data_IF_875406778635
#
_entry.id   IF_875406778635
#
_cell.length_a   1.000
_cell.length_b   1.000
_cell.length_c   1.000
_cell.angle_alpha   90.00
_cell.angle_beta   90.00
_cell.angle_gamma   90.00
#
_symmetry.space_group_name_H-M   'P 1'
#
loop_
_entity.id
_entity.type
_entity.pdbx_description
1 polymer ?
#
# COMPACT_ATOMS: atom_id res chain seq x y z
N UNK A 1 18.40 -9.66 19.87
CA UNK A 1 17.83 -11.35 20.13
C UNK A 1 18.03 -11.64 18.51
N UNK A 2 19.61 -11.65 18.19
CA UNK A 2 20.41 -12.38 17.44
C UNK A 2 20.31 -13.93 17.15
N UNK A 3 20.50 -14.41 16.13
CA UNK A 3 20.54 -16.24 16.24
C UNK A 3 22.16 -16.59 16.61
N UNK A 4 23.20 -15.52 16.75
CA UNK A 4 24.51 -15.95 16.66
C UNK A 4 25.08 -15.76 17.89
N UNK A 5 23.89 -15.00 19.04
CA UNK A 5 24.02 -14.94 20.55
C UNK A 5 23.86 -16.52 20.81
N UNK A 6 23.25 -17.04 20.49
CA UNK A 6 23.20 -18.21 20.90
C UNK A 6 23.09 -19.52 20.10
N UNK A 7 24.87 -19.56 19.94
CA UNK A 7 25.63 -20.58 18.96
C UNK A 7 25.77 -21.77 19.26
N UNK A 8 25.59 -21.33 20.73
CA UNK A 8 26.03 -22.78 21.96
C UNK A 8 24.39 -23.41 22.66
N UNK A 9 23.20 -22.66 22.07
CA UNK A 9 22.42 -22.94 22.54
C UNK A 9 21.51 -23.76 21.92
N UNK A 10 20.04 -24.60 22.61
CA UNK A 10 19.65 -26.10 21.76
C UNK A 10 19.17 -25.41 20.68
N UNK A 11 18.36 -26.58 19.85
CA UNK A 11 17.69 -26.22 18.77
C UNK A 11 16.62 -24.81 18.83
N UNK A 12 15.43 -25.80 20.17
CA UNK A 12 14.47 -24.79 20.39
C UNK A 12 15.00 -23.55 20.68
N UNK A 13 16.07 -23.12 21.66
CA UNK A 13 16.40 -21.52 21.65
C UNK A 13 16.42 -20.94 20.18
N UNK A 14 17.55 -21.65 19.52
CA UNK A 14 17.87 -21.26 18.63
C UNK A 14 16.51 -20.94 17.45
N UNK A 15 15.75 -21.82 17.73
CA UNK A 15 13.86 -21.34 16.86
C UNK A 15 13.60 -19.78 17.51
N UNK A 16 13.49 -20.08 18.19
CA UNK A 16 12.98 -19.02 19.09
C UNK A 16 13.25 -17.28 18.88
N UNK A 17 14.80 -17.59 19.12
CA UNK A 17 15.37 -16.54 18.39
C UNK A 17 15.38 -15.76 16.73
N UNK A 18 15.30 -16.82 16.19
CA UNK A 18 15.29 -16.44 15.01
C UNK A 18 13.52 -16.01 14.91
N UNK A 19 12.64 -16.48 15.25
CA UNK A 19 10.62 -16.57 14.81
C UNK A 19 10.89 -14.60 15.54
N UNK A 20 11.58 -14.79 16.73
CA UNK A 20 11.71 -13.05 17.24
C UNK A 20 11.99 -12.03 16.29
N UNK A 21 13.06 -12.34 15.82
CA UNK A 21 14.16 -11.68 15.10
C UNK A 21 12.95 -11.86 13.78
N UNK A 22 12.70 -12.99 13.19
CA UNK A 22 11.75 -12.73 12.11
C UNK A 22 10.29 -11.30 12.48
N UNK A 23 9.93 -11.64 13.45
CA UNK A 23 8.50 -10.99 14.05
C UNK A 23 8.95 -9.28 14.80
N UNK A 24 10.58 -8.69 14.75
CA UNK A 24 10.50 -7.45 15.07
C UNK A 24 10.62 -7.05 13.63
N UNK A 25 11.75 -7.78 12.51
CA UNK A 25 11.44 -7.28 11.52
C UNK A 25 10.24 -6.76 10.74
N UNK A 26 9.18 -7.65 10.71
CA UNK A 26 8.02 -8.06 9.94
C UNK A 26 7.43 -6.66 10.81
N UNK A 27 7.48 -6.20 11.88
CA UNK A 27 7.05 -4.88 12.50
C UNK A 27 7.14 -3.41 12.07
N UNK A 28 9.07 -3.73 12.50
CA UNK A 28 9.93 -2.46 11.21
C UNK A 28 9.21 -2.21 9.87
N UNK A 29 9.39 -3.40 9.32
CA UNK A 29 8.46 -2.95 8.10
C UNK A 29 7.41 -2.55 8.06
N UNK A 30 6.59 -2.88 8.59
CA UNK A 30 5.19 -2.45 8.81
C UNK A 30 4.72 -1.26 8.85
N UNK A 31 5.53 -0.19 10.14
CA UNK A 31 5.36 0.82 10.35
C UNK A 31 6.42 1.55 9.59
N UNK A 32 7.50 1.21 8.64
CA UNK A 32 7.81 2.34 8.05
C UNK A 32 7.73 2.44 6.47
N UNK A 33 6.61 1.48 6.54
CA UNK A 33 5.93 1.98 4.96
C UNK A 33 4.62 2.25 4.91
N UNK A 34 4.28 3.60 4.25
CA UNK A 34 2.92 4.58 4.16
C UNK A 34 1.72 3.60 5.14
N UNK A 35 1.35 2.84 3.23
CA UNK A 35 0.67 1.94 2.87
C UNK A 35 0.62 1.02 4.40
N UNK A 36 1.46 0.01 4.55
CA UNK A 36 1.39 -0.79 5.83
C UNK A 36 0.81 -0.01 6.83
N UNK A 37 1.61 0.61 7.27
CA UNK A 37 1.67 1.96 8.96
C UNK A 37 0.18 2.56 8.82
N UNK A 38 -0.20 3.02 7.63
CA UNK A 38 -1.49 2.93 7.76
C UNK A 38 -2.80 2.07 7.87
N UNK A 39 -2.67 1.32 7.48
CA UNK A 39 -3.86 -0.41 7.56
C UNK A 39 -3.31 -0.48 9.17
N UNK A 40 -2.44 -0.77 9.54
CA UNK A 40 -2.16 -1.26 10.84
C UNK A 40 -2.78 -0.12 11.85
N UNK A 41 -2.48 1.22 11.53
CA UNK A 41 -3.33 2.11 12.80
C UNK A 41 -4.80 1.79 12.39
N UNK A 42 -5.40 1.97 11.55
CA UNK A 42 -6.88 1.26 11.01
C UNK A 42 -7.18 0.39 11.96
N UNK A 43 -6.66 -0.60 11.47
CA UNK A 43 -6.75 -2.15 12.54
C UNK A 43 -7.20 -1.28 13.73
N UNK A 44 -6.26 -0.68 14.85
CA UNK A 44 -6.16 -0.92 16.03
C UNK A 44 -7.02 0.42 16.05
N UNK A 45 -7.64 1.03 15.06
CA UNK A 45 -8.67 1.81 15.53
C UNK A 45 -10.51 1.22 15.14
N UNK A 46 -9.98 -0.10 14.86
CA UNK A 46 -11.63 -0.71 14.65
C UNK A 46 -12.26 -0.81 13.29
N UNK A 47 -10.95 0.15 12.13
CA UNK A 47 -11.13 0.40 10.95
C UNK A 47 -10.79 -0.43 10.27
N UNK A 48 -11.42 -1.53 8.77
CA UNK A 48 -10.97 -2.30 7.87
C UNK A 48 -11.30 -1.28 6.39
N UNK A 49 -10.44 -0.91 5.89
CA UNK A 49 -10.27 -0.29 4.18
C UNK A 49 -11.18 -1.43 3.24
N UNK A 50 -11.09 -2.52 3.68
CA UNK A 50 -11.30 -3.42 2.85
C UNK A 50 -12.70 -3.68 2.48
N UNK A 51 -13.00 -3.88 4.18
CA UNK A 51 -14.16 -4.28 4.29
C UNK A 51 -15.71 -3.16 3.70
N UNK A 52 -15.12 -1.68 4.03
CA UNK A 52 -15.97 -0.94 4.06
C UNK A 52 -16.32 -0.32 2.13
N UNK A 53 -15.91 -1.35 1.50
CA UNK A 53 -15.55 -1.11 -0.24
C UNK A 53 -16.99 -0.28 -0.77
N UNK A 54 -17.82 -1.07 -0.38
CA UNK A 54 -19.02 -0.68 -0.92
C UNK A 54 -20.09 0.68 -0.74
N UNK A 55 -19.24 1.32 0.59
CA UNK A 55 -20.56 2.60 0.32
C UNK A 55 -19.69 3.91 0.22
N UNK A 56 -18.17 4.15 -0.09
CA UNK A 56 -17.53 5.13 0.35
C UNK A 56 -16.53 5.57 -0.69
N UNK A 57 -16.54 4.83 -2.16
CA UNK A 57 -15.77 5.05 -2.99
C UNK A 57 -16.19 6.83 -3.73
N UNK A 58 -15.41 7.69 -3.57
CA UNK A 58 -16.05 8.83 -4.44
C UNK A 58 -16.39 8.54 -5.76
N UNK A 59 -17.50 8.77 -6.73
CA UNK A 59 -17.84 8.99 -7.83
C UNK A 59 -16.55 9.41 -8.95
N UNK A 60 -15.79 10.29 -8.64
CA UNK A 60 -15.05 11.18 -9.09
C UNK A 60 -13.61 10.06 -9.02
N UNK A 61 -13.60 9.25 -7.76
CA UNK A 61 -12.22 8.55 -8.14
C UNK A 61 -12.67 6.95 -9.03
N UNK A 62 -14.01 6.48 -9.20
CA UNK A 62 -14.23 5.57 -9.89
C UNK A 62 -14.28 5.74 -11.55
N UNK A 63 -14.77 7.21 -11.75
CA UNK A 63 -14.66 7.43 -12.83
C UNK A 63 -12.83 7.54 -13.54
N UNK A 64 -12.28 8.13 -12.62
CA UNK A 64 -10.77 7.51 -13.01
C UNK A 64 -9.78 6.98 -13.00
N UNK A 65 -10.98 5.59 -12.45
CA UNK A 65 -10.05 4.41 -12.74
C UNK A 65 -10.99 4.06 -13.91
N UNK A 66 -11.67 4.27 -14.19
CA UNK A 66 -12.31 4.02 -15.60
C UNK A 66 -11.62 4.47 -16.76
N UNK A 67 -11.30 5.36 -16.53
CA UNK A 67 -10.34 6.45 -17.45
C UNK A 67 -9.02 5.56 -17.77
N UNK A 68 -8.30 5.24 -16.68
CA UNK A 68 -6.97 4.88 -16.60
C UNK A 68 -7.01 3.27 -17.38
N UNK A 69 -8.28 2.40 -16.78
CA UNK A 69 -8.15 1.37 -17.48
C UNK A 69 -8.46 1.14 -19.30
N UNK A 70 -8.98 2.77 -20.05
CA UNK A 70 -9.66 2.42 -20.53
C UNK A 70 -7.72 2.93 -21.71
N UNK A 71 -7.09 3.96 -20.62
CA UNK A 71 -6.25 4.31 -21.50
C UNK A 71 -5.30 3.35 -21.38
N UNK A 72 -4.69 2.48 -20.50
CA UNK A 72 -4.15 1.40 -20.72
C UNK A 72 -4.40 0.52 -21.78
N UNK A 73 -5.46 0.09 -22.26
CA UNK A 73 -6.13 -0.64 -23.51
C UNK A 73 -5.72 -0.27 -24.23
N UNK A 74 -5.65 1.21 -24.96
CA UNK A 74 -6.02 1.86 -26.00
C UNK A 74 -4.07 2.02 -25.76
N UNK A 75 -3.09 2.22 -25.09
CA UNK A 75 -1.91 2.34 -24.95
C UNK A 75 -1.32 0.64 -25.90
N UNK A 76 -1.81 -0.23 -25.27
CA UNK A 76 -1.16 -1.44 -25.94
C UNK A 76 0.45 -1.39 -25.38
N UNK A 77 1.04 -1.53 -26.42
CA UNK A 77 2.79 -1.52 -26.23
C UNK A 77 3.29 -0.44 -26.84
N UNK A 78 2.38 0.38 -26.37
CA UNK A 78 3.17 2.04 -26.85
C UNK A 78 4.10 2.63 -25.85
N UNK A 79 5.24 2.88 -25.57
CA UNK A 79 5.82 3.23 -24.46
C UNK A 79 6.07 4.25 -24.46
N UNK A 80 5.36 5.32 -24.88
CA UNK A 80 5.46 7.02 -24.98
C UNK A 80 3.78 6.80 -24.03
N UNK A 81 3.17 6.15 -24.65
CA UNK A 81 1.42 6.56 -24.09
C UNK A 81 1.34 5.59 -22.61
N UNK A 82 2.37 4.74 -22.71
CA UNK A 82 2.49 4.03 -21.14
C UNK A 82 3.31 4.91 -20.20
N UNK A 83 4.40 5.42 -20.88
CA UNK A 83 4.46 6.78 -19.44
C UNK A 83 4.21 7.92 -19.16
N UNK A 84 3.50 8.15 -19.81
CA UNK A 84 2.77 9.17 -19.73
C UNK A 84 1.37 8.99 -18.75
N UNK A 85 0.74 7.69 -18.99
CA UNK A 85 0.24 7.27 -18.24
C UNK A 85 0.72 6.95 -16.87
N UNK A 86 1.32 6.53 -16.58
CA UNK A 86 2.46 5.67 -15.29
C UNK A 86 2.87 7.33 -14.41
N UNK A 87 3.79 8.48 -15.44
CA UNK A 87 3.25 9.28 -14.40
C UNK A 87 2.14 9.88 -14.08
N UNK A 88 0.64 10.07 -14.56
CA UNK A 88 -0.03 10.17 -14.41
C UNK A 88 -0.29 9.65 -13.04
N UNK A 89 -0.60 8.35 -13.16
CA UNK A 89 -1.13 7.07 -11.58
C UNK A 89 -0.24 7.44 -10.50
N UNK A 90 1.01 7.76 -11.04
CA UNK A 90 2.17 8.31 -10.22
C UNK A 90 2.22 9.66 -9.00
N UNK A 91 1.56 10.68 -10.15
CA UNK A 91 1.38 12.02 -9.34
C UNK A 91 -0.15 11.81 -8.42
N UNK A 92 -0.90 10.37 -8.48
CA UNK A 92 -2.42 10.48 -7.92
C UNK A 92 -1.95 9.86 -6.42
N UNK A 93 -0.46 8.78 -6.88
CA UNK A 93 -0.37 8.08 -5.88
C UNK A 93 0.62 9.18 -4.80
N UNK A 94 1.27 9.97 -5.21
CA UNK A 94 1.35 10.91 -4.20
C UNK A 94 0.61 11.76 -3.30
N UNK A 95 -0.43 12.03 -4.13
CA UNK A 95 -1.37 12.57 -3.24
C UNK A 95 -1.58 11.81 -2.28
N UNK A 96 -2.60 10.98 -2.75
CA UNK A 96 -3.60 9.94 -1.85
C UNK A 96 -2.42 9.67 -0.52
N UNK A 97 -1.04 9.49 -0.34
CA UNK A 97 -0.19 9.25 0.50
C UNK A 97 0.13 10.56 1.40
N UNK A 98 -0.03 11.70 0.71
CA UNK A 98 -0.17 12.78 1.52
C UNK A 98 -1.16 13.39 2.58
N UNK A 99 -2.87 13.17 1.74
CA UNK A 99 -3.60 12.62 2.40
C UNK A 99 -3.78 11.72 3.54
N UNK A 100 -3.73 10.47 3.21
CA UNK A 100 -3.69 9.67 4.45
C UNK A 100 -2.56 9.96 5.40
N UNK A 101 -1.36 10.74 5.53
CA UNK A 101 -0.55 11.20 6.02
C UNK A 101 -1.30 12.25 7.05
N UNK A 102 -1.84 13.41 6.18
CA UNK A 102 -2.34 14.40 6.87
C UNK A 102 -3.90 14.14 7.71
N UNK A 103 -4.79 13.20 7.26
CA UNK A 103 -5.81 12.68 7.82
C UNK A 103 -5.47 11.77 9.38
N UNK A 104 -4.36 11.06 9.18
CA UNK A 104 -3.79 10.29 10.39
C UNK A 104 -3.09 10.77 10.92
N UNK A 105 -2.11 11.73 10.70
CA UNK A 105 -0.90 12.31 11.81
C UNK A 105 -1.54 13.60 12.17
N UNK A 106 -2.08 14.72 11.51
CA UNK A 106 -2.38 15.87 11.65
C UNK A 106 -4.02 15.76 12.03
N UNK A 107 -4.89 15.18 11.58
CA UNK A 107 -6.83 15.50 11.84
C UNK A 107 -6.57 14.21 12.91
N UNK A 108 -6.46 13.35 12.82
CA UNK A 108 -6.40 12.01 13.63
C UNK A 108 -7.20 11.21 13.26
N UNK A 109 -8.21 11.12 11.93
CA UNK A 109 -9.20 10.93 11.22
C UNK A 109 -8.93 9.59 10.48
N UNK A 110 -9.40 8.50 11.60
CA UNK A 110 -8.99 7.20 10.66
C UNK A 110 -10.22 6.91 9.85
N UNK A 111 -11.26 7.00 9.96
CA UNK A 111 -12.30 6.65 8.67
C UNK A 111 -12.32 7.49 7.31
N UNK A 112 -11.83 9.05 7.49
CA UNK A 112 -11.36 9.33 6.05
C UNK A 112 -9.80 9.11 5.43
N UNK A 113 -9.01 8.94 6.64
CA UNK A 113 -7.46 8.12 6.53
C UNK A 113 -7.93 6.54 5.16
N UNK A 114 -8.85 5.95 5.84
CA UNK A 114 -9.46 4.49 5.61
C UNK A 114 -9.91 4.65 3.66
N UNK A 115 -10.38 6.03 3.57
CA UNK A 115 -11.04 6.39 2.27
C UNK A 115 -10.01 6.54 1.01
N UNK A 116 -8.76 7.31 2.02
CA UNK A 116 -7.67 7.40 0.76
C UNK A 116 -7.00 6.01 0.77
N UNK A 117 -6.73 5.54 1.92
CA UNK A 117 -6.13 3.70 1.64
C UNK A 117 -6.97 3.30 0.56
N UNK A 118 -8.03 2.97 0.96
CA UNK A 118 -8.82 1.90 -0.16
C UNK A 118 -8.47 2.66 -1.47
N UNK A 119 -8.15 3.97 -1.75
CA UNK A 119 -8.16 4.85 -3.05
C UNK A 119 -6.10 3.92 -3.66
N UNK A 120 -5.84 4.65 -2.10
CA UNK A 120 -4.32 4.04 -2.51
C UNK A 120 -4.37 2.93 -2.97
N UNK A 121 -4.78 1.62 -2.03
CA UNK A 121 -4.50 -0.19 -2.80
C UNK A 121 -4.88 0.07 -4.45
N UNK A 122 -5.91 0.22 -4.74
CA UNK A 122 -6.46 0.51 -6.18
C UNK A 122 -5.27 1.15 -6.88
N UNK A 123 -4.53 2.13 -6.99
CA UNK A 123 -3.44 2.09 -7.31
C UNK A 123 -2.33 1.73 -7.38
N UNK A 124 -1.82 1.30 -6.30
CA UNK A 124 -0.69 0.46 -6.00
C UNK A 124 -0.74 -0.62 -7.02
N UNK A 125 -1.93 -1.68 -7.50
CA UNK A 125 -2.03 -2.60 -7.78
C UNK A 125 -2.30 -2.33 -9.27
N UNK A 126 -3.40 -1.21 -9.75
CA UNK A 126 -3.54 -0.56 -10.99
C UNK A 126 -1.40 -0.68 -11.51
N UNK A 127 -0.95 0.15 -10.66
CA UNK A 127 0.49 0.70 -10.96
C UNK A 127 1.57 -0.70 -11.27
N UNK A 128 0.95 -2.04 -10.84
CA UNK A 128 1.74 -3.12 -10.81
C UNK A 128 1.42 -4.15 -12.17
N UNK A 129 -0.09 -3.41 -12.66
CA UNK A 129 -0.29 -3.84 -13.67
C UNK A 129 0.53 -2.98 -15.33
N UNK A 130 0.47 -1.79 -14.90
CA UNK A 130 1.41 -0.78 -16.23
C UNK A 130 2.45 -1.07 -16.06
N UNK A 131 3.18 -1.37 -14.69
CA UNK A 131 4.86 -1.67 -14.82
C UNK A 131 5.05 -3.16 -15.60
N UNK A 132 3.97 -4.22 -15.76
CA UNK A 132 3.80 -5.35 -16.14
C UNK A 132 4.16 -5.21 -17.76
N UNK A 133 2.73 -4.09 -18.28
CA UNK A 133 2.80 -3.83 -19.59
C UNK A 133 4.19 -2.87 -20.74
N UNK A 134 4.55 -1.84 -19.46
CA UNK A 134 5.99 -1.44 -19.41
C UNK A 134 7.10 -2.41 -20.07
N UNK A 135 7.06 -3.51 -19.40
CA UNK A 135 8.57 -4.34 -19.50
C UNK A 135 8.14 -5.84 -20.56
N UNK A 136 6.80 -5.90 -21.02
CA UNK A 136 6.72 -6.50 -22.43
C UNK A 136 7.30 -6.36 -23.43
#
# INVERSE_FOLDING_TARGET
VHPDKHASASDAQKRASMQMATLVNTAYRTLKQPISRGLYLCDLHGIDPQLETNTAMPTEFLMQQMAWREALEEAGSDTTQLEILYKEVNEARTRLLHQVEETMDVAHNYTEAAKHLRALLFVEKFTEELEEAMAA
#
